data_IF_106798123829
#
_entry.id   IF_106798123829
#
_cell.length_a   1.000
_cell.length_b   1.000
_cell.length_c   1.000
_cell.angle_alpha   90.00
_cell.angle_beta   90.00
_cell.angle_gamma   90.00
#
_symmetry.space_group_name_H-M   'P 1'
#
loop_
_entity.id
_entity.type
_entity.pdbx_description
1 polymer ?
#
# COMPACT_ATOMS: atom_id res chain seq x y z
N UNK A 1 14.82 12.36 -17.02
CA UNK A 1 14.64 12.48 -15.33
C UNK A 1 14.96 11.45 -15.24
N UNK A 2 16.48 11.64 -14.29
CA UNK A 2 16.86 10.06 -13.97
C UNK A 2 16.91 9.58 -12.62
N UNK A 3 16.72 8.85 -12.38
CA UNK A 3 16.47 8.79 -10.69
C UNK A 3 17.98 8.32 -10.15
N UNK A 4 17.96 10.10 -8.99
CA UNK A 4 19.57 10.12 -8.68
C UNK A 4 19.83 8.23 -7.17
N UNK A 5 19.10 8.12 -7.34
CA UNK A 5 19.42 6.38 -6.12
C UNK A 5 19.14 5.66 -6.86
N UNK A 6 19.74 4.86 -7.83
CA UNK A 6 19.37 3.48 -8.48
C UNK A 6 19.98 2.52 -7.97
N UNK A 7 20.64 2.91 -6.91
CA UNK A 7 21.55 2.02 -5.60
C UNK A 7 20.30 1.34 -4.70
N UNK A 8 19.42 1.83 -4.38
CA UNK A 8 17.96 1.79 -3.68
C UNK A 8 17.12 1.01 -4.35
N UNK A 9 16.93 1.06 -5.53
CA UNK A 9 16.07 0.14 -6.18
C UNK A 9 15.58 -1.19 -5.92
N UNK A 10 14.58 -1.85 -5.73
CA UNK A 10 14.34 -3.09 -4.87
C UNK A 10 14.26 -3.74 -6.52
N UNK A 11 15.02 -4.61 -7.27
CA UNK A 11 14.83 -5.15 -8.29
C UNK A 11 14.76 -6.78 -7.82
N UNK A 12 13.74 -7.63 -8.25
CA UNK A 12 13.86 -9.05 -7.73
C UNK A 12 12.85 -9.23 -6.35
N UNK A 13 12.55 -10.57 -6.53
CA UNK A 13 11.06 -10.91 -5.46
C UNK A 13 11.60 -10.91 -3.89
N UNK A 14 13.36 -11.18 -3.81
CA UNK A 14 13.49 -11.30 -2.43
C UNK A 14 13.73 -9.72 -1.87
N UNK A 15 14.28 -8.68 -3.02
CA UNK A 15 14.22 -7.18 -2.31
C UNK A 15 12.71 -6.60 -2.04
N UNK A 16 11.96 -7.04 -2.80
CA UNK A 16 10.41 -7.07 -3.05
C UNK A 16 9.50 -7.13 -1.86
N UNK A 17 10.01 -7.98 -0.79
CA UNK A 17 9.52 -9.21 0.51
C UNK A 17 10.16 -8.18 1.64
N UNK A 18 11.94 -8.01 1.30
CA UNK A 18 12.73 -7.43 2.17
C UNK A 18 12.13 -5.82 2.90
N UNK A 19 11.62 -5.07 1.60
CA UNK A 19 10.80 -3.96 2.47
C UNK A 19 9.68 -4.27 3.14
N UNK A 20 8.54 -5.01 2.88
CA UNK A 20 7.47 -4.73 3.66
C UNK A 20 7.92 -5.92 5.00
N UNK A 21 8.69 -6.63 5.29
CA UNK A 21 9.23 -7.25 6.39
C UNK A 21 9.75 -6.11 7.46
N UNK A 22 10.30 -5.61 6.75
CA UNK A 22 11.18 -4.38 7.75
C UNK A 22 9.88 -3.28 8.31
N UNK A 23 8.75 -2.45 7.52
CA UNK A 23 8.41 -1.87 7.85
C UNK A 23 7.11 -2.28 8.46
N UNK A 24 6.64 -1.68 9.50
CA UNK A 24 5.24 -2.03 10.56
C UNK A 24 3.75 -1.45 10.04
N UNK A 25 3.85 -0.51 9.52
CA UNK A 25 3.02 0.76 8.88
C UNK A 25 3.73 1.60 7.60
N UNK A 26 2.69 1.30 6.65
CA UNK A 26 2.73 2.37 5.41
C UNK A 26 1.64 3.56 5.33
N UNK A 27 2.37 4.81 4.61
CA UNK A 27 2.12 6.30 4.54
C UNK A 27 1.62 5.93 2.87
N UNK A 28 0.36 6.19 2.95
CA UNK A 28 -0.81 5.97 1.59
C UNK A 28 -1.32 7.34 2.01
N UNK A 29 -0.61 7.98 -0.01
CA UNK A 29 -0.55 9.15 -0.07
C UNK A 29 -2.04 9.32 -1.02
N UNK A 30 -3.00 10.11 -1.19
CA UNK A 30 -3.70 10.16 -1.71
C UNK A 30 -4.18 11.92 -2.47
N UNK A 31 -3.85 11.98 -3.46
CA UNK A 31 -3.93 13.46 -4.14
C UNK A 31 -5.23 13.45 -4.95
N UNK A 32 -5.93 14.75 -4.72
CA UNK A 32 -7.01 15.23 -5.63
C UNK A 32 -6.92 16.42 -4.97
N UNK A 33 -7.98 17.34 -5.56
CA UNK A 33 -7.99 18.93 -6.01
C UNK A 33 -8.16 19.79 -4.85
N UNK A 34 -8.02 19.30 -3.66
CA UNK A 34 -8.15 19.61 -2.39
C UNK A 34 -5.97 19.90 -2.35
N UNK A 35 -5.39 19.10 -2.14
CA UNK A 35 -4.47 18.46 -2.03
C UNK A 35 -3.90 17.25 -1.64
N UNK A 36 -2.91 16.88 -0.96
CA UNK A 36 -2.11 15.69 -0.78
C UNK A 36 -2.40 14.88 0.32
N UNK A 37 -3.06 14.03 0.88
CA UNK A 37 -3.92 13.41 1.96
C UNK A 37 -2.47 12.30 2.26
N UNK A 38 -2.03 12.17 3.72
CA UNK A 38 -0.67 11.32 3.47
C UNK A 38 -1.61 10.57 5.22
N UNK A 39 -2.05 9.38 4.98
CA UNK A 39 -3.08 8.60 6.07
C UNK A 39 -1.47 7.39 6.51
N UNK A 40 -1.30 6.97 7.32
CA UNK A 40 -0.74 5.72 8.51
C UNK A 40 -1.30 4.59 8.20
N UNK A 41 -0.71 3.52 7.54
CA UNK A 41 -2.27 2.64 7.82
C UNK A 41 -0.97 0.98 8.63
N UNK A 42 -1.83 0.36 8.99
CA UNK A 42 -1.13 -0.87 9.43
C UNK A 42 -1.41 -1.77 7.68
N UNK A 43 -0.67 -2.83 7.41
CA UNK A 43 -0.97 -3.24 6.58
C UNK A 43 -0.60 -5.06 6.10
N UNK A 44 -0.85 -5.46 5.74
CA UNK A 44 -0.09 -7.60 5.08
C UNK A 44 0.09 -6.73 3.60
N UNK A 45 0.63 -7.91 3.38
CA UNK A 45 1.43 -7.88 2.11
C UNK A 45 1.20 -9.82 1.57
N UNK A 46 1.63 -9.42 0.22
CA UNK A 46 1.38 -10.83 -0.39
C UNK A 46 2.27 -10.93 -1.64
N UNK A 47 3.01 -11.27 -2.19
CA UNK A 47 4.43 -11.30 -2.97
C UNK A 47 4.38 -12.47 -4.18
N UNK A 48 3.15 -12.57 -4.82
CA UNK A 48 3.21 -13.36 -5.62
C UNK A 48 3.66 -13.48 -7.25
N UNK A 49 3.97 -14.18 -7.98
CA UNK A 49 4.08 -14.15 -9.26
C UNK A 49 4.57 -12.90 -10.17
N UNK A 50 5.83 -12.20 -9.70
CA UNK A 50 6.47 -10.89 -9.27
C UNK A 50 5.76 -9.65 -8.94
N UNK A 51 4.37 -9.87 -8.17
CA UNK A 51 3.92 -8.31 -7.99
C UNK A 51 3.59 -8.75 -6.86
N UNK A 52 3.72 -7.46 -5.78
CA UNK A 52 3.67 -7.05 -4.40
C UNK A 52 2.32 -6.63 -4.00
N UNK A 53 1.27 -7.38 -3.79
CA UNK A 53 -0.15 -6.60 -3.39
C UNK A 53 -0.35 -6.33 -2.16
N UNK A 54 -0.65 -5.30 -1.41
CA UNK A 54 -0.50 -4.76 -0.11
C UNK A 54 -1.76 -4.84 0.63
N UNK A 55 -2.35 -5.14 1.27
CA UNK A 55 -3.64 -5.29 2.14
C UNK A 55 -3.53 -4.42 3.69
N UNK A 56 -4.76 -3.40 3.28
CA UNK A 56 -4.84 -2.49 4.57
C UNK A 56 -5.81 -2.88 4.88
N UNK A 57 -6.66 -2.72 6.09
CA UNK A 57 -7.61 -3.26 6.78
C UNK A 57 -8.13 -1.69 7.32
N UNK A 58 -9.26 -1.33 7.06
CA UNK A 58 -10.22 0.21 7.15
C UNK A 58 -11.16 0.25 7.57
N UNK A 59 -11.95 0.70 8.22
CA UNK A 59 -13.16 0.92 8.48
C UNK A 59 -14.26 1.14 7.01
N UNK A 60 -15.00 0.35 7.02
CA UNK A 60 -16.39 1.08 5.69
C UNK A 60 -16.75 2.39 5.52
N UNK A 61 -16.55 2.87 7.06
CA UNK A 61 -16.62 4.61 6.93
C UNK A 61 -15.25 4.76 7.46
N UNK A 62 -14.67 6.36 6.68
CA UNK A 62 -14.00 6.98 7.84
C UNK A 62 -13.13 7.77 6.82
N UNK A 63 -12.20 8.89 7.36
CA UNK A 63 -11.23 9.58 6.22
C UNK A 63 -10.93 8.96 5.26
N UNK A 64 -10.54 7.60 5.48
CA UNK A 64 -9.18 7.13 4.53
C UNK A 64 -10.46 6.35 3.34
N UNK A 65 -11.18 5.93 3.40
CA UNK A 65 -12.30 5.44 2.50
C UNK A 65 -12.75 6.44 1.92
N UNK A 66 -13.09 7.91 2.58
CA UNK A 66 -13.49 9.39 1.95
C UNK A 66 -12.66 9.33 0.67
N UNK A 67 -11.41 9.74 1.59
CA UNK A 67 -10.11 9.65 0.59
C UNK A 67 -9.88 9.07 -0.85
N UNK A 68 -9.70 7.80 -0.59
CA UNK A 68 -9.49 6.82 -1.66
C UNK A 68 -10.57 6.98 -2.60
N UNK A 69 -11.85 7.55 -2.80
CA UNK A 69 -12.74 7.82 -3.50
C UNK A 69 -12.33 9.15 -4.27
N UNK A 70 -11.96 9.83 -3.19
CA UNK A 70 -11.52 10.91 -3.95
C UNK A 70 -10.57 11.32 -5.30
N UNK A 71 -9.85 10.52 -4.73
CA UNK A 71 -8.52 10.34 -5.51
C UNK A 71 -8.46 9.09 -6.75
N UNK A 72 -9.48 8.79 -7.52
CA UNK A 72 -9.90 8.31 -8.45
C UNK A 72 -9.27 6.67 -8.57
N UNK A 73 -8.12 6.45 -7.66
CA UNK A 73 -7.42 5.15 -7.16
C UNK A 73 -7.92 3.78 -7.49
N UNK A 74 -7.39 3.25 -8.35
CA UNK A 74 -8.35 1.59 -8.82
C UNK A 74 -7.87 0.60 -7.95
N UNK A 75 -8.07 1.21 -6.58
CA UNK A 75 -8.46 -0.02 -5.64
C UNK A 75 -9.39 -1.25 -5.94
N UNK A 76 -9.46 -2.24 -5.57
CA UNK A 76 -10.23 -3.66 -5.36
C UNK A 76 -10.33 -3.59 -4.38
N UNK A 77 -11.54 -3.57 -3.50
CA UNK A 77 -11.96 -3.75 -2.59
C UNK A 77 -11.69 -5.41 -2.03
N UNK A 78 -11.12 -5.89 -1.61
CA UNK A 78 -10.99 -7.66 -1.42
C UNK A 78 -11.88 -7.65 -0.15
N UNK A 79 -13.10 -8.84 -0.26
CA UNK A 79 -13.38 -9.09 1.01
C UNK A 79 -12.86 -9.38 2.18
N UNK A 80 -12.71 -9.31 3.31
CA UNK A 80 -12.16 -9.52 4.76
C UNK A 80 -12.75 -10.89 4.79
N UNK A 81 -10.96 -11.71 3.72
CA UNK A 81 -10.85 -12.75 4.77
C UNK A 81 -10.55 -13.18 6.01
N UNK A 82 -10.92 -14.34 6.61
CA UNK A 82 -10.30 -14.07 8.12
C UNK A 82 -8.94 -15.10 7.80
N UNK A 83 -8.18 -14.81 6.83
CA UNK A 83 -6.73 -15.53 6.30
C UNK A 83 -5.76 -14.87 6.63
N UNK A 84 -5.52 -14.21 8.07
CA UNK A 84 -4.42 -14.07 8.22
C UNK A 84 -4.68 -14.36 9.41
N UNK A 85 -3.72 -15.46 9.86
CA UNK A 85 -3.60 -16.73 11.29
C UNK A 85 -1.76 -16.19 10.88
N UNK A 86 -0.97 -15.81 11.45
CA UNK A 86 0.18 -15.99 11.96
C UNK A 86 0.95 -17.38 11.59
#
# INVERSE_FOLDING_TARGET
MEMKRKDRRANGGKAWRAIPDACQVVRIATQDEEGLDIVPMNFGYDCENGKLALYVHSAREGLFTILFRRSGSSGRRAPCRPAWKG
#
